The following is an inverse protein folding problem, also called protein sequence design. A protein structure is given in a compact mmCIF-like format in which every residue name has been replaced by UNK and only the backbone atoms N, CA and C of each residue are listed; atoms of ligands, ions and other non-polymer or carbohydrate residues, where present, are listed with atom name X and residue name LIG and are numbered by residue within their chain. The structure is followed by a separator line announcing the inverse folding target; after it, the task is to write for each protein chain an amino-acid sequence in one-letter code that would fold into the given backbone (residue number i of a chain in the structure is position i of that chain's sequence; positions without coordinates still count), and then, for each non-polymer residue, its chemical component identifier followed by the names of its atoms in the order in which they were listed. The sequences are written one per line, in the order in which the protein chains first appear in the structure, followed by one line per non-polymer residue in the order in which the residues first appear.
data_IF_981387284265
#
_entry.id   IF_981387284265
#
_cell.length_a   1.000
_cell.length_b   1.000
_cell.length_c   1.000
_cell.angle_alpha   90.00
_cell.angle_beta   90.00
_cell.angle_gamma   90.00
#
_symmetry.space_group_name_H-M   'P 1'
#
loop_
_entity.id
_entity.type
_entity.pdbx_description
1 polymer ?
#
# COMPACT_ATOMS: atom_id res chain seq x y z
N UNK A 1 41.24 -12.80 49.18
CA UNK A 1 41.60 -11.58 48.54
C UNK A 1 40.26 -11.24 48.15
N UNK A 2 38.90 -10.97 49.13
CA UNK A 2 37.52 -10.81 47.96
C UNK A 2 37.09 -9.35 47.81
N UNK A 3 37.16 -8.97 47.11
CA UNK A 3 36.54 -7.77 46.25
C UNK A 3 35.27 -7.36 46.48
N UNK A 4 35.24 -6.68 46.85
CA UNK A 4 33.34 -6.83 47.10
C UNK A 4 33.23 -5.46 46.90
N UNK A 5 32.38 -5.61 45.44
CA UNK A 5 31.28 -4.78 44.36
C UNK A 5 30.56 -3.92 45.08
N UNK A 6 31.05 -2.67 45.85
CA UNK A 6 29.89 -1.73 46.21
C UNK A 6 29.12 -1.53 45.49
N UNK A 7 28.01 -1.83 45.25
CA UNK A 7 26.80 -1.52 44.23
C UNK A 7 26.29 0.13 44.68
N UNK A 8 26.75 0.85 44.46
CA UNK A 8 26.36 2.02 44.89
C UNK A 8 25.43 3.20 43.88
N UNK A 9 24.03 3.29 44.50
CA UNK A 9 23.21 4.52 44.20
C UNK A 9 22.17 4.48 43.06
N UNK A 10 20.94 3.95 43.76
CA UNK A 10 20.08 3.89 43.38
C UNK A 10 19.48 5.05 42.72
N UNK A 11 18.80 5.15 41.20
CA UNK A 11 18.99 7.05 40.76
C UNK A 11 17.48 7.45 41.96
N UNK A 12 17.49 8.05 42.58
CA UNK A 12 16.54 9.22 43.33
C UNK A 12 15.25 9.24 42.42
N UNK A 13 14.57 8.85 41.89
CA UNK A 13 13.38 9.54 41.65
C UNK A 13 12.74 10.66 42.58
N UNK A 14 12.82 11.92 41.63
CA UNK A 14 12.27 12.80 42.57
C UNK A 14 10.57 12.88 42.05
N UNK A 15 9.83 12.51 42.68
CA UNK A 15 8.04 12.25 42.73
C UNK A 15 7.65 13.41 41.91
N UNK A 16 7.79 13.39 40.69
CA UNK A 16 6.89 14.91 40.83
C UNK A 16 5.33 15.41 41.01
N UNK A 17 5.50 15.93 41.95
CA UNK A 17 3.89 16.58 42.23
C UNK A 17 2.81 17.37 41.33
N UNK A 18 2.39 16.82 40.67
CA UNK A 18 1.25 16.95 39.64
C UNK A 18 0.05 18.23 40.42
N UNK A 19 0.27 19.06 40.08
CA UNK A 19 -0.87 20.18 40.50
C UNK A 19 -2.23 19.73 40.21
N UNK A 20 -3.21 19.92 41.23
CA UNK A 20 -4.23 18.93 40.94
C UNK A 20 -5.17 19.92 39.58
N UNK A 21 -5.28 18.74 38.85
CA UNK A 21 -6.41 19.35 37.41
C UNK A 21 -7.21 20.14 37.84
N UNK A 22 -6.98 21.63 37.51
CA UNK A 22 -8.48 23.14 37.26
C UNK A 22 -9.55 22.51 36.46
N UNK A 23 -10.39 22.57 37.51
CA UNK A 23 -11.95 22.06 36.76
C UNK A 23 -12.49 23.24 36.11
N UNK A 24 -11.35 24.00 35.30
CA UNK A 24 -11.73 25.18 33.93
C UNK A 24 -11.02 24.98 33.21
N UNK A 25 -11.22 24.38 31.91
CA UNK A 25 -10.86 24.20 30.98
C UNK A 25 -9.91 24.78 30.19
N UNK A 26 -10.49 26.17 30.68
CA UNK A 26 -9.31 27.19 29.97
C UNK A 26 -8.02 27.24 30.61
N UNK A 27 -8.14 27.42 31.89
CA UNK A 27 -7.17 27.32 33.05
C UNK A 27 -5.67 26.33 32.75
N UNK A 28 -6.32 24.94 32.29
CA UNK A 28 -5.94 23.77 32.07
C UNK A 28 -4.71 24.19 30.82
N UNK A 29 -5.01 25.10 30.07
CA UNK A 29 -4.03 25.50 28.56
C UNK A 29 -3.47 26.09 28.92
N UNK A 30 -3.17 26.98 29.83
CA UNK A 30 -2.11 28.13 30.10
C UNK A 30 -0.93 27.16 30.76
N UNK A 31 -0.71 25.96 30.89
CA UNK A 31 0.55 25.76 31.43
C UNK A 31 1.07 25.31 30.40
N UNK A 32 2.32 25.62 30.28
CA UNK A 32 3.79 25.89 29.30
C UNK A 32 3.93 24.09 28.40
N UNK A 33 3.53 23.21 29.15
CA UNK A 33 3.94 22.04 28.44
C UNK A 33 2.26 21.65 28.08
N UNK A 34 1.16 22.10 28.52
CA UNK A 34 -0.20 21.76 27.86
C UNK A 34 -0.33 22.79 26.60
N UNK A 35 -0.01 23.82 26.31
CA UNK A 35 0.66 24.58 25.34
C UNK A 35 0.46 23.91 24.07
N UNK A 36 1.46 23.07 24.15
CA UNK A 36 2.16 22.21 23.11
C UNK A 36 1.45 20.90 22.57
N UNK A 37 -0.11 20.64 23.40
CA UNK A 37 -0.89 19.94 23.46
C UNK A 37 -2.29 20.27 22.78
N UNK A 38 -2.38 21.60 22.85
CA UNK A 38 -3.61 22.44 22.97
C UNK A 38 -4.05 21.79 21.54
N UNK A 39 -5.21 21.06 21.38
CA UNK A 39 -6.15 20.91 19.80
C UNK A 39 -6.34 22.39 19.41
N UNK A 40 -5.60 22.59 18.18
CA UNK A 40 -5.94 24.12 17.40
C UNK A 40 -7.37 23.90 17.41
N UNK A 41 -8.04 24.88 17.76
CA UNK A 41 -9.52 25.39 17.75
C UNK A 41 -10.12 24.13 16.46
N UNK A 42 -11.19 23.29 16.79
CA UNK A 42 -11.77 22.66 15.69
C UNK A 42 -11.83 23.01 14.10
N UNK A 43 -10.62 22.31 13.76
CA UNK A 43 -10.65 22.55 12.05
C UNK A 43 -11.83 22.05 11.79
N UNK A 44 -12.79 23.06 11.01
CA UNK A 44 -13.57 23.14 10.42
C UNK A 44 -13.71 21.24 9.67
N UNK A 45 -14.43 20.98 9.75
CA UNK A 45 -14.55 19.62 9.33
C UNK A 45 -14.16 19.30 7.76
N UNK A 46 -12.62 18.78 7.74
CA UNK A 46 -12.11 18.78 6.80
C UNK A 46 -12.84 17.88 5.76
N UNK A 47 -13.41 18.69 4.77
CA UNK A 47 -14.29 18.31 3.87
C UNK A 47 -13.66 16.99 2.90
N UNK A 48 -13.62 15.64 3.27
CA UNK A 48 -13.07 14.86 3.36
C UNK A 48 -12.24 14.73 1.90
N UNK A 49 -11.13 14.76 1.36
CA UNK A 49 -10.28 15.05 0.05
C UNK A 49 -11.14 14.51 -0.86
N UNK A 50 -11.73 14.98 -1.65
CA UNK A 50 -12.37 14.56 -3.00
C UNK A 50 -11.27 13.46 -3.63
N UNK A 51 -10.98 12.52 -3.75
CA UNK A 51 -10.26 11.50 -4.59
C UNK A 51 -10.06 12.41 -5.93
N UNK A 52 -9.47 13.26 -6.09
CA UNK A 52 -9.42 13.71 -8.08
C UNK A 52 -9.04 12.40 -8.35
N UNK A 53 -9.67 12.11 -9.40
CA UNK A 53 -9.06 11.30 -10.94
C UNK A 53 -7.82 12.05 -11.15
N UNK A 54 -6.72 11.93 -10.35
CA UNK A 54 -5.32 12.47 -11.20
C UNK A 54 -5.14 11.51 -12.66
N UNK A 55 -5.46 12.24 -13.51
CA UNK A 55 -5.60 11.95 -15.42
C UNK A 55 -4.07 10.86 -15.11
N UNK A 56 -4.58 10.03 -15.86
CA UNK A 56 -2.71 8.76 -15.96
C UNK A 56 -1.55 9.44 -16.58
N UNK A 57 -0.77 9.28 -15.69
CA UNK A 57 0.21 10.32 -16.54
C UNK A 57 0.67 9.24 -18.36
N UNK A 58 -0.16 7.75 -18.24
CA UNK A 58 0.35 7.29 -19.15
C UNK A 58 -0.15 7.69 -20.14
N UNK A 59 -0.86 8.94 -20.24
CA UNK A 59 -1.63 9.71 -21.76
C UNK A 59 -0.37 10.92 -22.09
N UNK A 60 0.29 11.02 -21.48
CA UNK A 60 1.26 12.60 -21.76
C UNK A 60 2.09 12.02 -22.72
N UNK A 61 2.08 10.99 -23.08
CA UNK A 61 3.62 10.30 -24.48
C UNK A 61 2.64 10.26 -25.11
N UNK A 62 1.32 10.36 -25.47
CA UNK A 62 0.44 10.21 -26.58
C UNK A 62 -0.20 11.25 -26.94
N UNK A 63 -0.27 11.44 -28.28
CA UNK A 63 -1.47 12.82 -28.88
C UNK A 63 -2.46 12.76 -28.48
N UNK A 64 -3.43 13.38 -28.43
CA UNK A 64 -4.86 13.43 -27.28
C UNK A 64 -5.58 11.96 -28.31
N UNK A 65 -5.44 12.04 -29.33
CA UNK A 65 -6.83 11.40 -30.66
C UNK A 65 -5.61 9.96 -30.22
N UNK A 66 -4.42 9.39 -29.64
CA UNK A 66 -4.03 7.55 -29.45
C UNK A 66 -4.24 7.95 -27.80
N UNK A 67 -4.43 8.63 -26.92
CA UNK A 67 -4.45 8.58 -25.59
C UNK A 67 -5.45 7.01 -25.33
N UNK A 68 -5.08 6.30 -24.22
CA UNK A 68 -6.01 5.23 -24.01
C UNK A 68 -6.84 5.84 -23.56
N UNK A 69 -8.29 5.34 -23.97
CA UNK A 69 -9.46 5.38 -23.48
C UNK A 69 -9.79 4.61 -22.06
N UNK A 70 -10.39 5.67 -21.00
CA UNK A 70 -10.98 4.64 -19.96
C UNK A 70 -11.86 4.23 -20.48
N UNK A 71 -11.77 2.63 -19.44
CA UNK A 71 -13.29 1.86 -19.93
C UNK A 71 -14.30 1.48 -18.32
N UNK A 72 -14.96 1.79 -18.62
CA UNK A 72 -16.07 1.36 -17.35
C UNK A 72 -15.92 -0.23 -16.63
N UNK A 73 -16.18 -0.49 -15.19
CA UNK A 73 -15.69 -1.89 -14.75
C UNK A 73 -16.93 -2.28 -15.53
N UNK A 74 -18.02 -1.80 -15.88
CA UNK A 74 -19.23 -2.63 -15.86
C UNK A 74 -19.22 -3.42 -17.17
N UNK A 75 -17.92 -2.78 -18.60
CA UNK A 75 -18.07 -3.03 -19.75
C UNK A 75 -16.70 -4.14 -19.43
N UNK A 76 -15.96 -4.19 -18.19
CA UNK A 76 -15.07 -5.10 -18.43
C UNK A 76 -15.14 -6.51 -17.49
N UNK A 77 -13.91 -7.53 -17.70
CA UNK A 77 -14.34 -8.79 -17.13
C UNK A 77 -14.90 -8.86 -15.98
N UNK A 78 -14.51 -9.62 -14.97
CA UNK A 78 -14.77 -9.18 -13.31
C UNK A 78 -13.96 -9.64 -13.03
N UNK A 79 -13.51 -8.58 -12.30
CA UNK A 79 -11.56 -8.52 -11.69
C UNK A 79 -11.03 -8.97 -10.50
N UNK A 80 -12.42 -9.84 -9.69
CA UNK A 80 -11.49 -10.68 -8.63
C UNK A 80 -11.02 -12.28 -9.60
N UNK A 81 -11.41 -12.64 -10.38
CA UNK A 81 -10.89 -13.57 -11.15
C UNK A 81 -10.07 -13.47 -11.84
N UNK A 82 -9.90 -12.25 -12.58
CA UNK A 82 -8.72 -11.65 -13.17
C UNK A 82 -7.79 -11.44 -12.40
N UNK A 83 -7.69 -11.18 -11.37
CA UNK A 83 -6.82 -10.82 -10.43
C UNK A 83 -6.26 -12.25 -9.45
N UNK A 84 -7.06 -13.13 -9.59
CA UNK A 84 -6.32 -14.42 -9.25
C UNK A 84 -5.74 -15.20 -10.13
N UNK A 85 -6.16 -15.19 -11.17
CA UNK A 85 -5.41 -15.90 -12.36
C UNK A 85 -4.23 -15.04 -12.68
N UNK A 86 -4.32 -13.58 -13.00
CA UNK A 86 -3.13 -13.14 -12.86
C UNK A 86 -1.88 -12.87 -11.50
N UNK A 87 -2.36 -12.96 -10.54
CA UNK A 87 -1.73 -13.21 -9.57
C UNK A 87 -1.01 -14.58 -9.38
N UNK A 88 -1.35 -15.73 -10.18
CA UNK A 88 -1.03 -16.87 -10.14
C UNK A 88 -0.37 -17.34 -11.18
N UNK A 89 -0.25 -16.50 -12.12
CA UNK A 89 0.69 -16.23 -13.49
C UNK A 89 2.03 -15.85 -13.09
N UNK A 90 1.74 -14.44 -12.51
CA UNK A 90 2.98 -13.43 -12.01
C UNK A 90 3.85 -14.28 -10.66
N UNK A 91 2.94 -15.41 -9.75
CA UNK A 91 3.96 -16.20 -8.48
C UNK A 91 4.96 -17.40 -9.71
N UNK A 92 4.26 -17.82 -10.71
CA UNK A 92 5.12 -18.67 -11.18
C UNK A 92 6.45 -18.20 -12.10
N UNK A 93 6.04 -17.07 -12.66
CA UNK A 93 6.44 -16.53 -13.52
C UNK A 93 8.02 -16.10 -12.54
N UNK A 94 7.47 -15.44 -11.13
CA UNK A 94 9.21 -15.15 -10.85
C UNK A 94 9.62 -16.41 -10.33
N UNK A 95 9.12 -17.02 -9.95
CA UNK A 95 9.57 -18.90 -9.62
C UNK A 95 10.47 -19.39 -11.14
N UNK A 96 10.38 -18.36 -11.96
CA UNK A 96 10.57 -18.92 -13.39
C UNK A 96 10.43 -20.70 -13.77
N UNK A 97 9.03 -20.51 -13.40
CA UNK A 97 8.19 -21.90 -13.96
C UNK A 97 7.52 -21.56 -15.43
N UNK A 98 6.91 -20.55 -15.46
CA UNK A 98 6.36 -19.88 -16.60
C UNK A 98 6.39 -18.23 -17.05
N UNK A 99 6.48 -18.37 -18.36
CA UNK A 99 6.94 -17.08 -19.60
C UNK A 99 6.13 -15.59 -19.08
N UNK A 100 7.30 -14.66 -18.41
CA UNK A 100 5.90 -13.78 -18.87
C UNK A 100 5.46 -12.98 -19.70
N UNK A 101 5.65 -13.43 -20.83
CA UNK A 101 4.96 -13.34 -22.00
C UNK A 101 3.67 -13.63 -21.98
N UNK A 102 3.07 -14.64 -21.39
CA UNK A 102 1.67 -15.00 -21.06
C UNK A 102 0.33 -13.76 -20.45
N UNK A 103 1.72 -13.00 -19.82
CA UNK A 103 0.89 -11.76 -18.69
C UNK A 103 0.86 -10.73 -19.90
N UNK A 104 1.47 -10.55 -21.07
CA UNK A 104 1.99 -9.11 -21.37
C UNK A 104 0.96 -8.31 -21.95
N UNK A 105 -0.02 -9.28 -22.39
CA UNK A 105 -1.23 -8.55 -22.89
C UNK A 105 -1.91 -7.50 -21.92
N UNK A 106 -1.66 -7.72 -20.33
CA UNK A 106 -2.04 -7.70 -19.41
C UNK A 106 -1.58 -6.82 -18.36
N UNK A 107 -0.15 -6.45 -19.29
CA UNK A 107 0.32 -5.54 -18.67
C UNK A 107 1.01 -4.00 -19.12
N UNK A 108 1.08 -3.22 -18.30
CA UNK A 108 1.96 -2.00 -19.08
C UNK A 108 3.29 -2.60 -19.35
N UNK A 109 3.71 -1.53 -20.64
CA UNK A 109 5.21 -2.26 -20.68
C UNK A 109 5.83 -2.07 -19.85
N UNK A 110 5.98 -1.07 -18.25
CA UNK A 110 7.21 -0.92 -17.65
C UNK A 110 6.67 -1.99 -16.70
N UNK A 111 5.67 -2.50 -16.57
CA UNK A 111 5.71 -3.32 -15.73
C UNK A 111 5.87 -4.88 -15.74
N UNK A 112 5.57 -4.67 -17.90
CA UNK A 112 6.06 -6.17 -17.81
C UNK A 112 7.51 -5.99 -17.90
N UNK A 113 7.89 -5.22 -18.30
CA UNK A 113 9.73 -5.03 -18.54
C UNK A 113 10.40 -5.26 -17.23
N UNK A 114 9.84 -5.28 -15.76
CA UNK A 114 9.93 -5.46 -14.51
C UNK A 114 9.98 -6.47 -14.13
N UNK A 115 8.56 -7.44 -15.03
CA UNK A 115 8.32 -9.02 -14.59
C UNK A 115 9.61 -9.72 -15.12
N UNK A 116 10.18 -9.43 -16.51
CA UNK A 116 10.87 -10.10 -16.73
C UNK A 116 11.94 -10.19 -16.45
N UNK A 117 12.62 -8.38 -16.08
CA UNK A 117 13.68 -9.48 -14.82
C UNK A 117 13.62 -9.98 -13.96
N UNK A 118 12.39 -10.05 -13.41
CA UNK A 118 12.42 -10.68 -12.08
C UNK A 118 11.73 -12.35 -12.06
N UNK A 119 11.79 -12.19 -13.51
CA UNK A 119 11.62 -13.63 -13.89
C UNK A 119 12.49 -14.90 -13.23
N UNK A 120 12.41 -15.80 -12.53
CA UNK A 120 13.63 -16.58 -11.92
C UNK A 120 13.94 -16.32 -10.40
N UNK A 121 13.66 -15.11 -10.21
CA UNK A 121 14.39 -14.68 -9.03
C UNK A 121 13.87 -15.72 -7.57
N UNK A 122 12.70 -15.77 -7.97
CA UNK A 122 12.31 -16.74 -6.36
C UNK A 122 12.70 -18.33 -6.43
N UNK A 123 13.33 -18.83 -5.25
CA UNK A 123 13.95 -20.52 -5.47
C UNK A 123 12.55 -21.27 -5.57
N UNK A 124 11.28 -20.93 -5.24
CA UNK A 124 10.20 -21.30 -4.90
C UNK A 124 8.90 -20.75 -5.17
N UNK A 125 7.88 -21.40 -5.46
CA UNK A 125 6.75 -20.54 -6.06
C UNK A 125 5.47 -20.19 -4.92
N UNK A 126 5.39 -19.30 -4.63
CA UNK A 126 4.31 -18.85 -3.64
C UNK A 126 3.08 -19.26 -3.66
N UNK A 127 2.73 -19.78 -2.78
CA UNK A 127 1.19 -20.37 -2.07
C UNK A 127 0.13 -18.68 -2.07
N UNK A 128 -0.44 -18.60 -2.57
CA UNK A 128 -1.28 -17.37 -2.81
C UNK A 128 -2.39 -17.93 -1.40
N UNK A 129 -2.46 -17.25 -0.46
CA UNK A 129 -3.38 -17.25 0.98
C UNK A 129 -4.55 -16.25 0.70
N UNK A 130 -4.53 -15.28 0.39
CA UNK A 130 -5.19 -14.53 0.79
C UNK A 130 -5.76 -13.24 -0.93
N UNK A 131 -6.73 -13.15 -1.58
CA UNK A 131 -6.76 -11.73 -2.25
C UNK A 131 -7.95 -11.12 -1.60
N UNK A 132 -7.38 -9.91 -1.73
CA UNK A 132 -8.18 -9.02 -1.74
C UNK A 132 -8.31 -7.78 -1.95
N UNK A 133 -9.47 -7.36 -3.16
CA UNK A 133 -9.90 -6.33 -4.12
C UNK A 133 -10.62 -5.72 -4.01
N UNK A 134 -10.32 -4.58 -4.06
CA UNK A 134 -11.53 -3.33 -4.05
C UNK A 134 -10.97 -2.40 -5.30
N UNK A 135 -12.29 -1.72 -5.54
CA UNK A 135 -12.65 -0.71 -6.61
C UNK A 135 -12.99 0.71 -6.07
N UNK A 136 -11.91 1.50 -5.96
CA UNK A 136 -11.97 2.77 -5.07
C UNK A 136 -12.20 3.70 -5.90
N UNK A 137 -12.78 3.40 -7.54
CA UNK A 137 -12.88 4.38 -8.71
C UNK A 137 -13.52 2.94 -9.65
N UNK A 138 -14.71 3.65 -10.40
CA UNK A 138 -14.92 3.22 -11.75
C UNK A 138 -14.04 2.98 -12.39
N UNK A 139 -13.62 1.44 -13.31
CA UNK A 139 -12.31 1.35 -14.08
C UNK A 139 -11.36 1.46 -13.27
N UNK A 140 -11.29 1.32 -11.93
CA UNK A 140 -10.00 1.23 -11.22
C UNK A 140 -9.88 0.33 -10.22
N UNK A 141 -9.39 -0.57 -10.20
CA UNK A 141 -9.13 -1.79 -9.03
C UNK A 141 -7.59 -2.06 -8.61
N UNK A 142 -7.83 -1.72 -7.10
CA UNK A 142 -6.63 -2.40 -6.31
C UNK A 142 -6.73 -3.33 -5.47
N UNK A 143 -5.65 -3.94 -5.60
CA UNK A 143 -6.12 -5.28 -4.71
C UNK A 143 -4.70 -5.99 -4.41
N UNK A 144 -4.65 -6.46 -2.89
CA UNK A 144 -3.66 -6.57 -1.79
C UNK A 144 -3.65 -8.27 -1.50
N UNK A 145 -2.54 -8.91 -2.03
CA UNK A 145 -2.73 -10.24 -2.25
C UNK A 145 -1.52 -10.65 -1.30
N UNK A 146 -2.04 -11.70 -0.31
CA UNK A 146 -0.96 -12.34 0.86
C UNK A 146 -0.48 -13.30 0.30
N UNK A 147 1.39 -13.64 -0.11
CA UNK A 147 1.69 -14.69 -0.53
C UNK A 147 2.53 -14.93 0.54
N UNK A 148 2.61 -16.77 0.67
CA UNK A 148 3.37 -17.32 1.23
C UNK A 148 4.68 -18.43 0.53
N UNK A 149 5.86 -17.60 0.82
CA UNK A 149 7.22 -18.50 0.43
C UNK A 149 8.03 -19.06 1.47
N UNK A 150 7.81 -20.71 1.55
CA UNK A 150 8.32 -21.30 2.68
C UNK A 150 7.67 -20.86 3.87
N UNK A 151 8.65 -20.08 4.77
CA UNK A 151 8.15 -19.89 5.80
C UNK A 151 7.19 -18.22 6.24
N UNK A 152 7.80 -17.65 5.23
CA UNK A 152 8.02 -16.55 4.84
C UNK A 152 6.55 -15.63 4.43
N UNK A 153 5.81 -14.46 4.96
CA UNK A 153 4.59 -14.23 3.97
C UNK A 153 5.18 -12.73 3.44
N UNK A 154 4.59 -12.43 2.50
CA UNK A 154 4.99 -11.27 1.76
C UNK A 154 3.92 -10.32 0.88
N UNK A 155 3.44 -9.55 0.99
CA UNK A 155 2.27 -8.90 0.41
C UNK A 155 2.50 -8.78 -1.37
N UNK A 156 1.51 -8.82 -1.81
CA UNK A 156 1.67 -8.40 -3.36
C UNK A 156 0.61 -7.32 -3.48
N UNK A 157 1.33 -5.78 -4.11
CA UNK A 157 0.18 -5.01 -4.16
C UNK A 157 0.29 -4.80 -6.04
N UNK A 158 -1.23 -4.77 -6.38
CA UNK A 158 -1.88 -4.83 -7.86
C UNK A 158 -2.64 -3.48 -8.25
N UNK A 159 -2.57 -2.93 -9.25
CA UNK A 159 -3.33 -1.92 -9.24
C UNK A 159 -3.72 -2.23 -11.10
N UNK A 160 -4.94 -2.10 -11.29
CA UNK A 160 -5.20 -2.31 -12.49
C UNK A 160 -6.37 -1.56 -12.79
N UNK A 161 -6.48 -0.94 -14.21
CA UNK A 161 -6.88 0.47 -14.97
C UNK A 161 -7.36 -0.43 -15.96
N UNK A 162 -8.95 0.19 -16.20
CA UNK A 162 -9.67 -0.25 -17.17
C UNK A 162 -9.22 0.49 -18.36
N UNK A 163 -8.69 0.48 -19.61
CA UNK A 163 -8.31 0.80 -20.65
C UNK A 163 -8.35 0.30 -21.88
N UNK A 164 -9.07 0.51 -23.25
CA UNK A 164 -9.55 0.52 -24.25
C UNK A 164 -9.56 -1.17 -24.04
N UNK A 165 -11.46 -1.16 -23.24
CA UNK A 165 -11.95 -2.27 -23.40
C UNK A 165 -11.52 -3.90 -22.35
N UNK A 166 -10.39 -3.13 -21.63
CA UNK A 166 -9.45 -4.50 -21.33
C UNK A 166 -8.78 -3.79 -19.92
N UNK A 167 -8.84 -4.73 -18.47
CA UNK A 167 -8.05 -4.43 -17.71
C UNK A 167 -6.35 -4.89 -17.76
N UNK A 168 -5.70 -3.45 -17.81
CA UNK A 168 -4.31 -3.04 -17.69
C UNK A 168 -3.88 -2.99 -16.24
N UNK A 169 -2.91 -3.87 -15.95
CA UNK A 169 -1.93 -4.42 -14.79
C UNK A 169 -0.99 -2.90 -14.95
N UNK A 170 -0.90 -1.83 -13.77
CA UNK A 170 -0.40 -0.81 -14.10
C UNK A 170 0.57 -0.39 -12.66
N UNK A 171 0.23 -1.22 -11.76
CA UNK A 171 1.29 -1.64 -10.74
C UNK A 171 1.18 -2.84 -10.02
N UNK A 172 2.53 -3.34 -10.17
CA UNK A 172 2.55 -4.80 -9.18
C UNK A 172 3.98 -4.26 -8.49
N UNK A 173 4.21 -4.60 -7.03
CA UNK A 173 4.88 -4.43 -6.26
C UNK A 173 4.92 -5.66 -5.25
N UNK A 174 6.01 -6.67 -4.78
CA UNK A 174 6.13 -7.26 -3.67
C UNK A 174 6.99 -6.70 -2.97
N UNK A 175 6.14 -6.29 -1.38
CA UNK A 175 6.51 -6.30 -0.34
C UNK A 175 6.97 -7.14 0.70
#
# INVERSE_FOLDING_TARGET
MTTKLEYSQQPSFSTIDLAPISSDPDEDWQHLVLEMFRPETPVQPIQKPRLYLTPSTFGEEYDADFAPKPTSATELPEINELTFQFIHNVVEIWAGRRSASQVQAMCHHLIFADLQRKAGQQKIVGRIRKVKVTQPLDGISESTVTVRYGDRLRVVAIRFEGLDGRWLCTALTLI
#
